data_IF_637345742457
#
_entry.id   IF_637345742457
#
_cell.length_a   1.000
_cell.length_b   1.000
_cell.length_c   1.000
_cell.angle_alpha   90.00
_cell.angle_beta   90.00
_cell.angle_gamma   90.00
#
_symmetry.space_group_name_H-M   'P 1'
#
loop_
_entity.id
_entity.type
_entity.pdbx_description
1 polymer ?
#
# COMPACT_ATOMS: atom_id res chain seq x y z
N UNK A 1 16.63 -1.71 29.82
CA UNK A 1 15.31 -0.80 28.99
C UNK A 1 14.57 -1.81 27.94
N UNK A 2 14.52 -2.81 28.34
CA UNK A 2 13.17 -3.42 27.48
C UNK A 2 12.04 -2.48 26.27
N UNK A 3 12.57 -2.50 25.83
CA UNK A 3 12.28 -1.99 24.41
C UNK A 3 11.06 -3.11 23.90
N UNK A 4 9.67 -2.96 24.85
CA UNK A 4 8.46 -4.17 23.90
C UNK A 4 8.35 -2.88 22.20
N UNK A 5 9.29 -3.54 21.88
CA UNK A 5 9.07 -2.91 20.18
C UNK A 5 7.82 -4.18 19.99
N UNK A 6 6.16 -3.71 20.08
CA UNK A 6 5.37 -3.91 19.47
C UNK A 6 5.56 -4.52 18.21
N UNK A 7 5.92 -5.82 17.47
CA UNK A 7 5.87 -6.11 16.52
C UNK A 7 4.63 -6.72 16.34
N UNK A 8 3.68 -5.27 15.37
CA UNK A 8 2.60 -5.97 15.30
C UNK A 8 3.18 -6.56 13.57
N UNK A 9 2.42 -7.73 12.98
CA UNK A 9 2.65 -8.05 11.92
C UNK A 9 2.74 -7.07 10.63
N UNK A 10 2.55 -5.50 10.62
CA UNK A 10 2.54 -4.47 10.08
C UNK A 10 4.05 -3.88 10.38
N UNK A 11 4.61 -4.46 11.27
CA UNK A 11 6.46 -3.70 11.69
C UNK A 11 7.60 -3.81 10.49
N UNK A 12 7.69 -3.06 10.53
CA UNK A 12 9.09 -3.10 9.03
C UNK A 12 8.51 -3.40 7.61
N UNK A 13 7.04 -3.05 7.90
CA UNK A 13 6.47 -2.62 6.18
C UNK A 13 5.63 -1.97 5.39
N UNK A 14 5.48 -2.03 4.29
CA UNK A 14 5.30 -0.53 3.71
C UNK A 14 3.80 -0.19 4.03
N UNK A 15 3.51 -0.87 5.11
CA UNK A 15 1.78 -0.44 6.01
C UNK A 15 2.20 -0.14 6.85
N UNK A 16 3.52 0.01 8.07
CA UNK A 16 3.47 0.29 8.68
C UNK A 16 3.01 1.82 9.05
N UNK A 17 2.95 2.09 10.31
CA UNK A 17 1.53 3.10 10.83
C UNK A 17 0.52 3.58 10.11
N UNK A 18 -0.09 2.67 9.15
CA UNK A 18 -1.42 3.04 8.42
C UNK A 18 -2.30 2.73 8.86
N UNK A 19 -3.32 3.52 8.60
CA UNK A 19 -4.65 3.33 9.92
C UNK A 19 -5.65 2.70 8.71
N UNK A 20 -4.84 1.73 7.88
CA UNK A 20 -6.08 1.15 6.39
C UNK A 20 -6.06 -0.35 6.77
N UNK A 21 -6.95 -0.92 6.20
CA UNK A 21 -6.63 -2.60 6.70
C UNK A 21 -6.15 -3.44 5.59
N UNK A 22 -5.26 -4.36 6.35
CA UNK A 22 -4.78 -4.98 5.57
C UNK A 22 -5.31 -5.10 4.07
N UNK A 23 -6.79 -6.18 4.20
CA UNK A 23 -7.12 -6.10 2.84
C UNK A 23 -7.07 -5.09 2.27
N UNK A 24 -7.26 -4.02 2.23
CA UNK A 24 -7.35 -2.67 1.60
C UNK A 24 -6.15 -2.79 0.68
N UNK A 25 -5.07 -3.16 1.35
CA UNK A 25 -3.47 -2.91 1.04
C UNK A 25 -3.57 -4.37 0.29
N UNK A 26 -3.78 -5.35 0.48
CA UNK A 26 -3.88 -6.31 -0.66
C UNK A 26 -4.71 -6.04 -1.78
N UNK A 27 -5.71 -6.02 -2.10
CA UNK A 27 -6.73 -5.55 -2.99
C UNK A 27 -5.72 -4.43 -3.89
N UNK A 28 -5.17 -3.82 -3.22
CA UNK A 28 -4.54 -2.47 -3.96
C UNK A 28 -3.36 -3.06 -4.55
N UNK A 29 -2.65 -3.86 -4.04
CA UNK A 29 -1.64 -4.59 -4.28
C UNK A 29 -1.69 -5.29 -5.63
N UNK A 30 -2.72 -6.39 -5.37
CA UNK A 30 -3.06 -7.04 -6.89
C UNK A 30 -3.79 -6.33 -7.47
N UNK A 31 -4.56 -5.53 -7.99
CA UNK A 31 -4.93 -4.60 -8.92
C UNK A 31 -3.89 -3.68 -9.51
N UNK A 32 -2.64 -3.78 -8.54
CA UNK A 32 -1.77 -2.94 -9.32
C UNK A 32 -0.40 -4.07 -10.34
N UNK A 33 -0.41 -5.27 -9.16
CA UNK A 33 0.12 -5.95 -10.16
C UNK A 33 -0.31 -7.00 -11.61
N UNK A 34 -1.65 -6.97 -11.14
CA UNK A 34 -2.34 -7.49 -12.58
C UNK A 34 -3.12 -6.53 -13.41
N UNK A 35 -2.80 -4.98 -13.38
CA UNK A 35 -2.86 -4.42 -14.44
C UNK A 35 -1.49 -3.88 -15.32
N UNK A 36 -1.81 -4.49 -16.35
CA UNK A 36 -0.78 -4.50 -17.55
C UNK A 36 -0.77 -2.67 -17.68
N UNK A 37 -1.40 -1.87 -17.43
CA UNK A 37 -1.09 -0.35 -17.47
C UNK A 37 -1.12 0.26 -16.15
N UNK A 38 -0.69 1.66 -15.84
CA UNK A 38 -0.29 2.38 -14.74
C UNK A 38 -2.12 2.82 -14.40
N UNK A 39 -2.33 2.29 -13.62
CA UNK A 39 -3.90 2.86 -12.69
C UNK A 39 -3.80 4.06 -12.38
N UNK A 40 -4.81 5.31 -12.20
CA UNK A 40 -4.86 6.20 -12.13
C UNK A 40 -5.58 6.28 -9.90
N UNK A 41 -5.11 7.30 -9.27
CA UNK A 41 -5.61 7.10 -8.19
C UNK A 41 -6.80 7.59 -8.01
N UNK A 42 -7.63 7.91 -8.43
CA UNK A 42 -8.86 8.07 -8.35
C UNK A 42 -10.14 6.65 -9.08
N UNK A 43 -8.99 6.35 -10.29
CA UNK A 43 -9.87 4.79 -10.48
C UNK A 43 -9.91 3.97 -9.47
N UNK A 44 -8.75 3.74 -8.94
CA UNK A 44 -8.37 2.74 -7.46
C UNK A 44 -9.16 3.49 -6.18
N UNK A 45 -9.56 5.00 -5.99
CA UNK A 45 -10.09 4.91 -4.98
C UNK A 45 -11.56 4.52 -5.03
N UNK A 46 -12.01 4.71 -6.40
CA UNK A 46 -13.59 3.93 -6.98
C UNK A 46 -13.65 2.82 -6.53
N UNK A 47 -12.88 1.70 -7.31
CA UNK A 47 -12.43 0.21 -6.54
C UNK A 47 -12.47 -0.29 -5.34
N UNK A 48 -11.70 0.96 -4.60
CA UNK A 48 -11.49 0.71 -2.91
C UNK A 48 -13.14 0.80 -2.43
N UNK A 49 -13.72 1.67 -2.64
CA UNK A 49 -14.80 2.44 -1.97
C UNK A 49 -14.28 3.16 -0.86
N UNK A 50 -13.02 4.38 -0.63
CA UNK A 50 -12.79 4.88 -0.06
C UNK A 50 -12.58 6.36 -0.16
N UNK A 51 -13.38 7.30 0.63
CA UNK A 51 -14.13 8.66 0.82
C UNK A 51 -12.82 9.20 0.60
N UNK A 52 -11.67 9.38 0.90
CA UNK A 52 -10.27 9.99 0.77
C UNK A 52 -9.59 9.66 -0.46
N UNK A 53 -8.47 10.57 -0.98
CA UNK A 53 -8.29 10.40 -2.12
C UNK A 53 -6.66 10.39 -1.73
N UNK A 54 -6.68 11.33 -0.82
CA UNK A 54 -4.88 11.45 -0.26
C UNK A 54 -4.44 9.99 0.23
N UNK A 55 -5.29 9.02 1.06
CA UNK A 55 -4.13 7.76 1.26
C UNK A 55 -4.13 6.90 0.23
N UNK A 56 -4.73 6.75 -0.79
CA UNK A 56 -5.13 6.08 -1.75
C UNK A 56 -3.69 6.33 -2.63
N UNK A 57 -3.44 7.68 -2.43
CA UNK A 57 -2.10 8.56 -3.41
C UNK A 57 -1.37 7.90 -2.89
N UNK A 58 -0.77 8.11 -1.19
CA UNK A 58 0.08 7.49 -0.80
C UNK A 58 0.57 6.11 -0.90
N UNK A 59 -0.41 5.17 -0.51
CA UNK A 59 -0.39 4.02 -0.65
C UNK A 59 -0.21 3.50 -2.31
N UNK A 60 -0.49 3.86 -3.42
CA UNK A 60 -0.11 3.18 -4.64
C UNK A 60 1.35 3.75 -4.87
N UNK A 61 2.07 5.13 -4.41
CA UNK A 61 3.34 5.49 -4.20
C UNK A 61 3.88 4.60 -3.61
N UNK A 62 3.72 4.38 -2.24
CA UNK A 62 4.57 3.61 -1.55
C UNK A 62 5.03 1.89 -2.28
N UNK A 63 3.65 1.61 -2.71
CA UNK A 63 3.42 0.05 -3.32
C UNK A 63 4.96 0.07 -5.01
N UNK A 64 4.79 1.21 -5.42
CA UNK A 64 5.42 1.54 -6.68
C UNK A 64 6.60 1.80 -6.17
N UNK A 65 7.30 2.14 -5.74
CA UNK A 65 8.93 2.68 -4.66
C UNK A 65 8.70 1.53 -4.12
N UNK A 66 8.35 0.29 -3.64
CA UNK A 66 8.45 -0.66 -3.19
C UNK A 66 8.98 -2.06 -4.63
N UNK A 67 8.15 -1.66 -6.02
CA UNK A 67 8.33 -2.70 -6.71
C UNK A 67 9.13 -2.30 -7.87
N UNK A 68 9.50 -0.81 -7.50
CA UNK A 68 10.70 -0.44 -8.23
C UNK A 68 11.75 -1.00 -7.85
N UNK A 69 11.89 -1.47 -6.53
CA UNK A 69 13.11 -1.68 -5.71
C UNK A 69 13.87 -3.16 -6.36
N UNK A 70 13.08 -3.42 -7.03
CA UNK A 70 12.91 -4.85 -7.39
C UNK A 70 13.70 -5.57 -8.43
N UNK A 71 13.51 -4.97 -9.31
CA UNK A 71 14.33 -4.44 -10.65
C UNK A 71 15.54 -4.36 -10.71
N UNK A 72 16.72 -4.35 -9.79
CA UNK A 72 17.96 -3.66 -9.97
C UNK A 72 18.96 -3.97 -9.06
N UNK A 73 19.25 -5.46 -8.59
CA UNK A 73 20.03 -6.23 -7.87
C UNK A 73 20.55 -7.74 -8.37
#
# INVERSE_FOLDING_TARGET
MDCKAITTFRSGTIMMHSKLSILTWYTCIYHMISSKKALAALDMQCRLGLKRYEPVWVMMHKIRVAMGHHVGA
#
